data_IF_007630220139
#
_entry.id   IF_007630220139
#
_cell.length_a   1.000
_cell.length_b   1.000
_cell.length_c   1.000
_cell.angle_alpha   90.00
_cell.angle_beta   90.00
_cell.angle_gamma   90.00
#
_symmetry.space_group_name_H-M   'P 1'
#
loop_
_entity.id
_entity.type
_entity.pdbx_description
1 polymer ?
#
# COMPACT_ATOMS: atom_id res chain seq x y z
N UNK A 1 1.18 18.93 -5.48
CA UNK A 1 1.58 18.03 -6.11
C UNK A 1 1.64 17.44 -7.66
N UNK A 2 2.43 16.64 -8.15
CA UNK A 2 2.27 16.31 -9.43
C UNK A 2 1.51 15.48 -9.95
N UNK A 3 0.60 16.22 -10.82
CA UNK A 3 -0.57 14.89 -11.57
C UNK A 3 -0.03 14.11 -11.75
N UNK A 4 -0.59 13.01 -11.37
CA UNK A 4 -0.17 11.31 -12.09
C UNK A 4 -0.78 11.57 -13.83
N UNK A 5 0.14 10.40 -14.82
CA UNK A 5 -1.07 10.45 -15.94
C UNK A 5 -1.25 8.97 -15.40
N UNK A 6 -2.46 8.57 -15.76
CA UNK A 6 -3.48 7.38 -15.11
C UNK A 6 -3.13 5.97 -16.13
N UNK A 7 -3.39 4.70 -15.67
CA UNK A 7 -3.57 3.82 -16.92
C UNK A 7 -4.81 3.84 -16.90
N UNK A 8 -5.35 3.27 -18.30
CA UNK A 8 -6.59 3.54 -18.57
C UNK A 8 -7.76 2.13 -18.06
N UNK A 9 -6.59 1.32 -17.40
CA UNK A 9 -7.72 -0.11 -16.47
C UNK A 9 -6.00 -0.44 -15.31
N UNK A 10 -6.81 -0.45 -14.15
CA UNK A 10 -6.67 -0.51 -13.08
C UNK A 10 -7.21 -2.47 -12.82
N UNK A 11 -6.36 -2.92 -11.81
CA UNK A 11 -6.95 -4.14 -11.48
C UNK A 11 -7.57 -3.94 -9.69
N UNK A 12 -7.97 -4.73 -8.66
CA UNK A 12 -8.25 -4.64 -7.67
C UNK A 12 -8.59 -6.35 -7.07
N UNK A 13 -7.73 -6.63 -6.05
CA UNK A 13 -8.03 -7.85 -5.13
C UNK A 13 -9.09 -7.07 -3.98
N UNK A 14 -10.43 -7.65 -4.14
CA UNK A 14 -11.31 -7.29 -3.14
C UNK A 14 -11.80 -8.11 -2.16
N UNK A 15 -12.94 -7.81 -1.45
CA UNK A 15 -13.80 -9.07 -0.63
C UNK A 15 -14.86 -9.13 -1.66
N UNK A 16 -15.25 -10.70 -1.65
CA UNK A 16 -16.50 -10.60 -2.57
C UNK A 16 -17.81 -9.91 -1.70
N UNK A 17 -19.17 -9.56 -1.85
CA UNK A 17 -19.17 -10.24 -3.54
C UNK A 17 -18.50 -9.02 -4.21
N UNK A 18 -18.39 -7.91 -4.06
CA UNK A 18 -18.06 -6.47 -4.53
C UNK A 18 -16.58 -6.12 -4.24
N UNK A 19 -15.43 -6.23 -5.22
CA UNK A 19 -14.18 -6.18 -5.40
C UNK A 19 -14.17 -4.29 -4.65
N UNK A 20 -14.72 -4.10 -5.58
CA UNK A 20 -15.48 -1.90 -5.06
C UNK A 20 -15.70 -1.27 -3.77
N UNK A 21 -16.25 -2.45 -3.30
CA UNK A 21 -16.69 -1.86 -2.43
C UNK A 21 -15.74 -1.37 -1.17
N UNK A 22 -16.39 -0.36 -0.39
CA UNK A 22 -15.49 0.42 0.86
C UNK A 22 -15.54 -0.91 1.88
N UNK A 23 -14.49 -0.84 2.38
CA UNK A 23 -14.01 -1.46 3.60
C UNK A 23 -15.11 -0.91 4.73
N UNK A 24 -15.42 -2.00 5.51
CA UNK A 24 -16.25 -1.49 6.70
C UNK A 24 -15.57 -1.42 7.39
N UNK A 25 -16.35 -0.22 8.25
CA UNK A 25 -15.61 0.54 9.71
C UNK A 25 -15.31 -0.29 10.24
N UNK A 26 -16.04 -1.50 10.65
CA UNK A 26 -16.14 -2.56 11.98
C UNK A 26 -14.69 -3.25 11.60
N UNK A 27 -13.80 -3.07 10.45
CA UNK A 27 -12.83 -3.79 10.06
C UNK A 27 -11.50 -2.96 10.57
N UNK A 28 -11.69 -1.60 10.51
CA UNK A 28 -10.73 -0.55 10.94
C UNK A 28 -9.71 -0.87 12.33
N UNK A 29 -8.80 -0.86 12.86
CA UNK A 29 -8.06 -0.63 13.78
C UNK A 29 -8.30 -0.05 14.65
N UNK A 30 -7.92 -0.08 16.00
CA UNK A 30 -7.93 0.78 17.53
C UNK A 30 -7.57 2.43 16.94
N UNK A 31 -6.85 2.51 16.19
CA UNK A 31 -6.24 3.76 15.54
C UNK A 31 -7.17 4.60 14.19
N UNK A 32 -7.91 3.66 14.25
CA UNK A 32 -8.96 4.22 12.88
C UNK A 32 -8.47 3.85 11.68
N UNK A 33 -7.36 3.41 12.03
CA UNK A 33 -7.01 2.92 10.12
C UNK A 33 -6.98 1.19 9.83
N UNK A 34 -6.80 1.07 8.94
CA UNK A 34 -7.29 -0.63 7.86
C UNK A 34 -5.67 -0.95 8.13
N UNK A 35 -4.57 -0.41 8.50
CA UNK A 35 -3.06 -1.19 8.59
C UNK A 35 -2.22 -0.91 7.21
N UNK A 36 -2.72 -0.10 6.54
CA UNK A 36 -2.65 0.70 5.00
C UNK A 36 -1.32 1.82 4.97
N UNK A 37 -0.42 1.82 4.23
CA UNK A 37 0.54 3.31 4.13
C UNK A 37 -0.01 4.23 3.95
N UNK A 38 -1.57 4.35 3.41
CA UNK A 38 -2.20 5.70 2.57
C UNK A 38 -3.40 5.88 3.30
N UNK A 39 -3.44 5.05 4.33
CA UNK A 39 -4.99 5.06 5.25
C UNK A 39 -4.66 6.86 5.85
N UNK A 40 -6.12 6.93 5.75
CA UNK A 40 -6.49 8.50 6.77
C UNK A 40 -6.15 8.31 8.11
N UNK A 41 -5.00 8.79 8.37
CA UNK A 41 -4.69 8.86 10.00
C UNK A 41 -5.90 9.67 11.06
N UNK A 42 -6.72 9.94 10.54
CA UNK A 42 -7.66 10.54 10.99
C UNK A 42 -9.58 10.11 10.95
N UNK A 43 -9.14 8.73 10.55
CA UNK A 43 -10.40 7.91 10.25
C UNK A 43 -11.76 8.51 9.45
N UNK A 44 -11.50 9.64 8.38
CA UNK A 44 -12.55 10.18 7.79
C UNK A 44 -12.73 10.19 6.54
N UNK A 45 -11.56 9.50 5.65
CA UNK A 45 -11.96 8.47 4.64
C UNK A 45 -11.16 7.23 4.44
N UNK A 46 -11.85 6.64 3.58
CA UNK A 46 -11.13 5.31 3.05
C UNK A 46 -10.28 5.60 2.23
N UNK A 47 -9.57 4.53 1.61
CA UNK A 47 -8.60 4.13 0.80
C UNK A 47 -8.61 2.88 -0.25
N UNK A 48 -8.93 2.82 -1.27
CA UNK A 48 -8.64 1.91 -2.62
C UNK A 48 -7.18 1.60 -2.77
N UNK A 49 -7.09 0.41 -3.04
CA UNK A 49 -5.43 -0.15 -3.23
C UNK A 49 -5.94 -0.78 -4.85
N UNK A 50 -5.37 -0.35 -5.80
CA UNK A 50 -5.36 -0.92 -7.15
C UNK A 50 -4.04 -1.09 -7.94
N UNK A 51 -3.74 -1.86 -8.62
CA UNK A 51 -2.63 -1.70 -9.37
C UNK A 51 -2.94 -1.92 -11.37
N UNK A 52 -1.67 -1.61 -11.97
CA UNK A 52 -2.59 -1.50 -13.47
C UNK A 52 -2.24 -3.02 -13.79
N UNK A 53 -1.56 -3.71 -12.73
CA UNK A 53 -1.28 -5.67 -13.36
C UNK A 53 -1.88 -5.99 -12.20
N UNK A 54 -2.49 -6.78 -12.82
CA UNK A 54 -3.55 -8.13 -12.06
C UNK A 54 -2.38 -8.86 -11.20
N UNK A 55 -1.58 -9.57 -11.28
CA UNK A 55 -0.92 -10.30 -10.37
C UNK A 55 -0.24 -9.42 -9.36
N UNK A 56 0.27 -8.15 -9.46
CA UNK A 56 1.05 -7.30 -8.36
C UNK A 56 -0.57 -7.12 -7.47
N UNK A 57 -1.23 -7.61 -8.10
CA UNK A 57 -2.94 -7.02 -6.45
C UNK A 57 -2.77 -8.78 -5.43
N UNK A 58 -2.17 -9.54 -6.45
CA UNK A 58 -2.36 -10.76 -5.56
C UNK A 58 -0.96 -10.92 -5.09
N UNK A 59 -0.23 -10.24 -5.63
CA UNK A 59 1.43 -10.24 -4.91
C UNK A 59 1.43 -9.29 -3.51
N UNK A 60 0.80 -8.32 -3.44
CA UNK A 60 0.65 -6.91 -2.51
C UNK A 60 -0.17 -8.10 -1.26
N UNK A 61 -1.51 -8.46 -1.63
CA UNK A 61 -2.37 -9.06 -0.48
C UNK A 61 -2.40 -10.10 -0.13
N UNK A 62 -0.91 -11.38 -0.71
CA UNK A 62 -0.56 -12.04 -0.26
C UNK A 62 1.10 -11.86 0.48
N UNK A 63 1.17 -10.38 0.52
CA UNK A 63 3.03 -10.69 1.32
C UNK A 63 2.87 -10.55 2.64
N UNK A 64 1.89 -10.79 3.34
CA UNK A 64 1.69 -10.98 4.82
C UNK A 64 2.26 -12.64 5.34
N UNK A 65 1.36 -13.68 3.77
CA UNK A 65 1.98 -15.24 4.02
C UNK A 65 3.50 -15.52 3.60
N UNK A 66 3.92 -14.21 3.19
CA UNK A 66 5.41 -14.49 2.64
C UNK A 66 6.23 -14.95 4.10
N UNK A 67 7.23 -16.02 3.63
CA UNK A 67 8.31 -16.86 4.93
C UNK A 67 8.81 -14.67 5.42
N UNK A 68 8.94 -14.68 6.54
CA UNK A 68 10.06 -14.09 7.08
C UNK A 68 11.35 -14.30 6.70
N UNK A 69 12.05 -13.84 6.15
CA UNK A 69 13.49 -13.43 5.13
C UNK A 69 14.50 -13.99 6.28
N UNK A 70 14.57 -13.16 7.35
CA UNK A 70 15.56 -13.36 8.78
C UNK A 70 15.18 -14.97 9.16
N UNK A 71 14.18 -15.51 9.17
CA UNK A 71 13.74 -16.60 9.89
C UNK A 71 14.28 -17.64 8.59
N UNK A 72 13.72 -17.18 7.12
CA UNK A 72 14.15 -18.28 6.00
C UNK A 72 16.03 -18.57 6.07
N UNK A 73 16.88 -17.18 5.94
CA UNK A 73 18.09 -17.28 6.67
C UNK A 73 18.39 -17.85 7.84
N UNK A 74 18.21 -18.09 8.88
CA UNK A 74 18.45 -18.37 10.55
C UNK A 74 17.67 -20.04 9.94
N UNK A 75 16.75 -20.38 9.33
CA UNK A 75 16.82 -21.97 8.86
C UNK A 75 17.80 -22.30 8.00
N UNK A 76 18.01 -22.33 6.86
CA UNK A 76 19.15 -22.41 6.16
C UNK A 76 20.47 -22.70 6.48
N UNK A 77 21.07 -22.04 7.83
CA UNK A 77 22.20 -22.49 8.87
C UNK A 77 22.16 -23.87 9.94
N UNK A 78 20.48 -24.01 9.69
CA UNK A 78 20.04 -25.51 10.79
C UNK A 78 20.65 -26.50 9.78
N UNK A 79 22.31 -27.25 10.36
CA UNK A 79 22.29 -28.45 9.74
C UNK A 79 21.22 -30.17 10.34
N UNK A 80 20.33 -29.58 9.80
CA UNK A 80 19.61 -31.01 9.76
C UNK A 80 19.94 -32.39 9.92
N UNK A 81 20.19 -33.13 10.89
CA UNK A 81 20.53 -34.80 10.72
C UNK A 81 19.44 -35.51 9.94
N UNK A 82 19.57 -36.21 9.41
CA UNK A 82 18.59 -36.75 7.64
C UNK A 82 17.40 -37.38 8.25
N UNK A 83 16.86 -36.88 9.91
CA UNK A 83 15.88 -37.85 10.39
C UNK A 83 14.87 -37.07 10.29
N UNK A 84 13.93 -36.55 9.23
CA UNK A 84 12.14 -36.92 9.49
C UNK A 84 11.76 -35.64 10.25
N UNK A 85 12.62 -34.50 10.76
CA UNK A 85 11.99 -33.64 11.26
C UNK A 85 11.71 -32.13 10.15
N UNK A 86 11.18 -32.14 9.04
CA UNK A 86 10.70 -31.55 8.22
C UNK A 86 9.93 -30.15 9.12
N UNK A 87 10.78 -28.86 8.94
CA UNK A 87 9.73 -27.72 9.65
C UNK A 87 8.70 -27.23 8.55
N UNK A 88 7.32 -27.44 9.26
CA UNK A 88 6.28 -26.77 8.54
C UNK A 88 6.07 -25.86 7.22
N UNK A 89 5.93 -25.86 6.36
CA UNK A 89 6.03 -25.15 5.17
C UNK A 89 5.38 -23.56 5.22
N UNK A 90 6.30 -23.05 5.47
CA UNK A 90 5.59 -21.34 5.36
C UNK A 90 5.18 -21.27 3.80
N UNK A 91 4.82 -20.21 4.03
CA UNK A 91 3.79 -19.51 2.40
C UNK A 91 2.77 -19.99 2.43
N UNK A 92 2.08 -21.03 3.35
CA UNK A 92 0.51 -21.40 3.20
C UNK A 92 -0.47 -20.20 3.05
N UNK A 93 -1.23 -20.16 2.22
CA UNK A 93 -2.04 -19.51 2.09
C UNK A 93 -3.76 -20.23 2.34
N UNK A 94 -4.46 -19.72 3.57
CA UNK A 94 -5.48 -21.02 4.11
C UNK A 94 -6.53 -20.45 2.21
N UNK A 95 -7.57 -21.81 1.92
CA UNK A 95 -8.26 -22.00 1.07
C UNK A 95 -9.49 -21.37 0.80
N UNK A 96 -10.00 -20.71 2.49
CA UNK A 96 -11.27 -19.89 2.89
C UNK A 96 -10.77 -18.78 2.24
N UNK A 97 -9.40 -17.92 2.00
CA UNK A 97 -9.10 -16.46 1.83
C UNK A 97 -8.78 -16.49 0.37
N UNK A 98 -8.89 -17.48 -0.27
CA UNK A 98 -9.36 -17.04 -1.71
C UNK A 98 -10.80 -17.56 -2.40
N UNK A 99 -11.31 -17.83 -1.43
CA UNK A 99 -12.78 -18.20 -1.61
C UNK A 99 -13.78 -16.87 -1.40
N UNK A 100 -12.76 -16.19 -0.38
CA UNK A 100 -13.57 -14.87 0.19
C UNK A 100 -13.28 -13.36 -0.43
N UNK A 101 -12.39 -13.44 -1.77
CA UNK A 101 -11.62 -12.86 -2.88
C UNK A 101 -12.00 -12.82 -4.38
N UNK A 102 -12.62 -11.89 -4.45
CA UNK A 102 -12.61 -11.62 -6.24
C UNK A 102 -11.65 -10.38 -6.50
N UNK A 103 -11.34 -10.51 -8.20
CA UNK A 103 -11.06 -9.66 -8.97
C UNK A 103 -11.55 -8.32 -9.19
N UNK A 104 -11.48 -7.26 -8.96
CA UNK A 104 -12.60 -6.32 -9.94
C UNK A 104 -11.47 -5.39 -11.02
N UNK A 105 -11.92 -5.29 -12.16
CA UNK A 105 -11.17 -4.87 -13.08
C UNK A 105 -12.05 -3.36 -13.01
N UNK A 106 -11.37 -2.21 -13.46
CA UNK A 106 -11.95 -0.73 -13.44
C UNK A 106 -10.90 0.31 -14.03
N UNK A 107 -11.48 1.27 -14.72
CA UNK A 107 -10.68 2.64 -14.85
C UNK A 107 -10.44 3.35 -14.16
N UNK A 108 -9.70 4.54 -14.05
CA UNK A 108 -8.96 5.96 -13.24
C UNK A 108 -10.08 6.63 -13.69
N UNK A 109 -10.58 7.49 -12.92
CA UNK A 109 -11.50 9.05 -13.79
C UNK A 109 -11.19 9.81 -12.51
N UNK A 110 -10.85 11.08 -12.61
CA UNK A 110 -10.74 11.93 -11.48
C UNK A 110 -9.44 12.44 -11.60
N UNK A 111 -8.75 13.46 -10.78
CA UNK A 111 -7.28 13.60 -10.27
C UNK A 111 -6.50 12.56 -9.58
N UNK A 112 -5.46 12.47 -9.70
CA UNK A 112 -4.43 11.32 -9.07
C UNK A 112 -3.09 12.03 -8.74
N UNK A 113 -2.42 12.42 -7.86
CA UNK A 113 -0.90 12.66 -7.39
C UNK A 113 -0.12 11.87 -7.61
N UNK A 114 0.63 11.62 -8.04
CA UNK A 114 1.83 11.11 -8.33
C UNK A 114 3.37 11.33 -7.23
N UNK A 115 2.94 10.29 -6.18
CA UNK A 115 3.58 11.03 -4.89
C UNK A 115 5.08 10.93 -4.92
N UNK A 116 4.91 9.97 -5.79
CA UNK A 116 6.92 9.28 -6.24
C UNK A 116 7.82 10.28 -6.94
N UNK A 117 6.85 11.29 -7.79
CA UNK A 117 7.48 12.19 -8.97
C UNK A 117 8.61 12.94 -8.33
N UNK A 118 9.51 13.61 -8.57
CA UNK A 118 10.48 14.01 -8.11
C UNK A 118 9.88 15.73 -7.17
N UNK A 119 9.40 15.86 -8.71
CA UNK A 119 8.45 17.26 -7.74
C UNK A 119 6.88 17.48 -7.03
N UNK A 120 6.96 16.14 -6.68
CA UNK A 120 6.13 16.13 -5.56
C UNK A 120 6.51 15.68 -4.47
N UNK A 121 7.89 15.07 -4.34
CA UNK A 121 8.77 14.58 -3.59
C UNK A 121 9.40 16.31 -2.77
N UNK A 122 9.76 17.11 -3.61
CA UNK A 122 10.28 18.09 -3.40
C UNK A 122 9.70 19.12 -2.71
N UNK A 123 8.68 19.36 -3.21
CA UNK A 123 7.00 19.77 -2.39
C UNK A 123 7.01 19.28 -1.18
N UNK A 124 6.60 17.66 -1.35
CA UNK A 124 6.09 17.23 0.36
C UNK A 124 7.74 17.37 1.81
N UNK A 125 9.30 17.42 0.77
CA UNK A 125 9.95 17.67 1.51
C UNK A 125 9.86 18.62 2.29
N UNK A 126 9.32 20.08 1.73
CA UNK A 126 9.21 21.32 2.08
C UNK A 126 8.05 21.74 3.06
N UNK A 127 7.05 21.10 2.96
CA UNK A 127 5.91 21.15 3.28
C UNK A 127 5.44 20.56 4.60
N UNK A 128 5.92 19.25 4.67
CA UNK A 128 6.03 18.35 5.78
C UNK A 128 7.11 18.13 6.26
N UNK A 129 8.26 19.12 6.01
CA UNK A 129 9.50 18.94 7.19
C UNK A 129 9.19 18.38 8.76
N UNK A 130 8.44 19.45 9.26
CA UNK A 130 7.90 19.29 10.54
C UNK A 130 8.07 17.59 10.99
N UNK A 131 6.63 17.04 10.04
CA UNK A 131 6.30 15.64 9.89
C UNK A 131 7.54 14.49 9.71
N UNK A 132 8.15 14.71 8.74
CA UNK A 132 9.63 14.33 8.36
C UNK A 132 10.26 14.20 9.47
N UNK A 133 10.92 15.00 10.60
CA UNK A 133 11.72 15.23 11.42
C UNK A 133 11.04 14.51 12.54
N UNK A 134 9.47 14.48 13.07
CA UNK A 134 8.61 13.72 13.65
C UNK A 134 8.51 12.59 13.87
N UNK A 135 9.05 11.86 12.66
CA UNK A 135 9.07 10.27 12.40
C UNK A 135 10.41 10.18 12.21
N UNK A 136 11.25 10.67 12.97
CA UNK A 136 12.90 10.57 12.69
C UNK A 136 13.52 10.29 11.35
N UNK A 137 12.95 10.73 10.30
CA UNK A 137 13.29 10.37 8.81
C UNK A 137 13.99 11.94 8.21
N UNK A 138 15.46 10.99 8.43
CA UNK A 138 16.72 12.42 7.88
C UNK A 138 16.30 12.96 6.93
N UNK A 139 15.32 12.44 5.61
CA UNK A 139 14.96 12.81 5.19
C UNK A 139 13.94 12.29 3.93
N UNK A 140 13.55 13.04 2.94
CA UNK A 140 11.97 12.58 2.16
C UNK A 140 12.99 11.99 0.70
N UNK A 141 12.99 11.33 -0.01
CA UNK A 141 13.48 10.77 -1.13
C UNK A 141 12.36 9.73 -1.95
N UNK A 142 12.76 9.39 -2.84
CA UNK A 142 11.78 8.10 -3.58
C UNK A 142 11.66 6.96 -2.38
N UNK A 143 12.60 6.68 -1.93
CA UNK A 143 12.99 5.48 -1.06
C UNK A 143 12.46 5.32 0.39
N UNK A 144 12.55 6.57 0.71
CA UNK A 144 11.52 7.14 1.73
C UNK A 144 10.26 6.32 1.96
N UNK A 145 9.56 6.89 0.94
CA UNK A 145 7.99 6.41 0.58
C UNK A 145 7.88 5.12 0.24
N UNK A 146 8.72 4.74 -0.33
CA UNK A 146 8.10 3.27 -0.91
C UNK A 146 8.93 2.19 -0.07
N UNK A 147 9.90 2.29 0.79
CA UNK A 147 10.89 1.37 1.81
C UNK A 147 10.79 1.76 2.94
N UNK A 148 11.06 2.60 3.57
CA UNK A 148 11.29 2.61 4.63
C UNK A 148 10.92 3.81 5.46
N UNK A 149 9.77 4.45 5.10
CA UNK A 149 9.20 5.44 5.76
C UNK A 149 8.14 4.49 6.72
N UNK A 150 8.02 4.92 7.82
CA UNK A 150 6.73 4.57 8.43
C UNK A 150 5.23 4.74 8.65
N UNK A 151 4.10 3.87 8.42
CA UNK A 151 3.22 3.70 7.95
C UNK A 151 2.55 5.26 8.22
N UNK A 152 2.64 5.48 9.61
CA UNK A 152 2.09 6.95 10.00
C UNK A 152 2.86 8.12 9.21
N UNK A 153 3.88 8.44 8.92
CA UNK A 153 4.28 9.51 7.79
C UNK A 153 3.16 9.21 6.56
N UNK A 154 3.63 8.04 5.78
CA UNK A 154 2.85 7.84 4.73
C UNK A 154 0.95 7.85 4.59
N UNK A 155 0.49 7.90 5.83
CA UNK A 155 -0.85 8.21 6.44
C UNK A 155 -1.14 9.59 6.60
N UNK A 156 0.37 10.31 6.71
CA UNK A 156 0.20 11.70 6.93
C UNK A 156 0.33 12.92 5.33
N UNK A 157 1.23 11.98 4.52
CA UNK A 157 1.26 12.34 3.39
C UNK A 157 -0.21 12.01 2.48
N UNK A 158 -1.24 11.12 2.58
CA UNK A 158 -2.16 10.71 1.92
C UNK A 158 -2.94 12.29 2.80
N UNK A 159 -3.14 12.58 4.22
CA UNK A 159 -3.89 13.21 4.47
C UNK A 159 -3.50 14.80 3.75
N UNK A 160 -2.21 15.23 3.85
CA UNK A 160 -1.85 16.11 2.65
C UNK A 160 -2.48 16.35 1.37
N UNK A 161 -2.61 14.94 0.60
CA UNK A 161 -3.63 14.97 -0.48
C UNK A 161 -4.80 15.39 -0.59
N UNK A 162 -5.47 14.76 0.20
CA UNK A 162 -6.80 14.99 0.88
C UNK A 162 -6.81 16.04 0.97
N UNK A 163 -6.50 16.89 1.79
CA UNK A 163 -6.68 18.41 2.54
C UNK A 163 -6.84 18.99 1.29
N UNK A 164 -5.65 18.88 0.09
CA UNK A 164 -5.60 20.05 -1.16
C UNK A 164 -6.41 19.67 -1.67
N UNK A 165 -7.33 18.94 -2.05
CA UNK A 165 -8.86 18.30 -3.00
C UNK A 165 -9.63 18.62 -2.54
N UNK A 166 -9.96 18.76 -1.02
CA UNK A 166 -11.59 18.98 -0.57
C UNK A 166 -11.45 20.46 -0.53
N UNK A 167 -10.03 21.39 -0.78
CA UNK A 167 -9.84 23.05 -0.61
C UNK A 167 -10.23 23.14 -2.19
N UNK A 168 -10.23 22.07 -2.77
CA UNK A 168 -10.15 22.27 -4.38
C UNK A 168 -11.28 22.28 -5.09
N UNK A 169 -12.46 20.83 -5.01
CA UNK A 169 -13.25 20.70 -5.53
C UNK A 169 -13.65 19.09 -5.12
N UNK A 170 -15.27 18.92 -5.52
CA UNK A 170 -15.91 17.40 -4.43
C UNK A 170 -15.98 16.51 -5.86
N UNK A 171 -14.68 15.90 -5.94
CA UNK A 171 -14.30 14.53 -6.91
C UNK A 171 -13.00 13.54 -6.85
N UNK A 172 -13.33 12.88 -6.10
CA UNK A 172 -12.44 11.19 -6.31
C UNK A 172 -10.91 11.74 -6.48
N UNK A 173 -10.13 12.19 -5.92
CA UNK A 173 -8.77 12.54 -5.82
C UNK A 173 -8.43 11.02 -5.25
N UNK A 174 -7.18 10.43 -5.91
CA UNK A 174 -6.66 8.88 -5.44
C UNK A 174 -5.32 9.60 -4.98
N UNK A 175 -4.23 8.62 -4.60
CA UNK A 175 -2.89 9.03 -3.97
C UNK A 175 -1.87 7.70 -5.74
N UNK A 176 -1.92 7.53 -6.61
CA UNK A 176 -0.85 6.81 -7.22
C UNK A 176 0.16 6.93 -6.64
N UNK A 177 0.78 5.56 -6.21
CA UNK A 177 2.60 5.19 -6.14
C UNK A 177 3.12 4.80 -7.71
N UNK A 178 3.60 5.26 -8.48
CA UNK A 178 4.28 4.70 -9.57
C UNK A 178 4.91 3.49 -9.19
N UNK A 179 4.15 2.20 -9.65
CA UNK A 179 5.07 0.76 -9.84
C UNK A 179 6.35 1.25 -10.64
N UNK A 180 7.65 0.97 -10.18
CA UNK A 180 8.70 0.94 -10.40
C UNK A 180 8.72 -0.26 -12.25
N UNK A 181 8.65 0.41 -13.22
CA UNK A 181 8.10 -0.41 -14.07
C UNK A 181 9.88 -0.71 -14.41
N UNK A 182 9.76 -2.14 -13.75
CA UNK A 182 10.68 -3.37 -13.99
C UNK A 182 10.20 -3.60 -15.51
N UNK A 183 10.96 -2.71 -16.49
CA UNK A 183 10.83 -3.42 -17.91
C UNK A 183 12.06 -4.79 -17.80
N UNK A 184 11.06 -5.89 -17.95
CA UNK A 184 12.19 -7.17 -18.03
C UNK A 184 12.09 -7.28 -20.02
#
# INVERSE_FOLDING_TARGET
MKQADHPAEVFRLGRRPDPWAWPDWAYAEADRTFGNRYDDPQGTYRVLYASTQRVATFVECLASYRPDVDLVAELQQIVGDDGDNEPPPAGVVPAEWVDQRCVGRGALVGDYADVGHHESLAELRTTLAARVVHHGLHDLDAATIRLTAPRAFTQDVSRYIFEQTAAGSAAGTGCATCPSTATT
#
